data_IF_460521306330
#
_entry.id   IF_460521306330
#
_cell.length_a   1.000
_cell.length_b   1.000
_cell.length_c   1.000
_cell.angle_alpha   90.00
_cell.angle_beta   90.00
_cell.angle_gamma   90.00
#
_symmetry.space_group_name_H-M   'P 1'
#
loop_
_entity.id
_entity.type
_entity.pdbx_description
1 polymer ?
#
# COMPACT_ATOMS: atom_id res chain seq x y z
N UNK A 1 -30.52 13.14 -2.25
CA UNK A 1 -31.13 13.50 -2.93
C UNK A 1 -31.83 12.59 -3.87
N UNK A 2 -31.62 12.66 -5.26
CA UNK A 2 -32.26 11.30 -5.97
C UNK A 2 -31.81 10.90 -6.36
N UNK A 3 -32.11 9.70 -7.11
CA UNK A 3 -31.92 8.50 -7.72
C UNK A 3 -30.61 9.29 -9.00
N UNK A 4 -31.03 9.79 -9.82
CA UNK A 4 -30.05 10.76 -10.83
C UNK A 4 -28.74 11.36 -10.12
N UNK A 5 -28.96 11.66 -8.87
CA UNK A 5 -27.91 12.54 -8.42
C UNK A 5 -26.22 11.14 -8.09
N UNK A 6 -27.40 10.61 -7.26
CA UNK A 6 -26.83 8.98 -7.02
C UNK A 6 -26.05 8.11 -7.86
N UNK A 7 -26.72 7.98 -9.04
CA UNK A 7 -26.43 7.13 -10.21
C UNK A 7 -25.20 8.12 -10.63
N UNK A 8 -25.33 9.61 -10.73
CA UNK A 8 -24.29 10.61 -11.64
C UNK A 8 -23.17 10.46 -10.31
N UNK A 9 -23.21 10.20 -9.50
CA UNK A 9 -22.22 9.98 -8.18
C UNK A 9 -21.00 9.12 -8.39
N UNK A 10 -21.99 7.83 -8.82
CA UNK A 10 -21.62 6.62 -8.77
C UNK A 10 -20.76 6.16 -9.78
N UNK A 11 -21.27 7.04 -11.01
CA UNK A 11 -20.66 6.89 -12.48
C UNK A 11 -19.15 7.79 -12.04
N UNK A 12 -19.04 8.99 -11.95
CA UNK A 12 -17.81 9.86 -11.37
C UNK A 12 -16.79 8.87 -10.69
N UNK A 13 -17.28 8.88 -9.37
CA UNK A 13 -16.44 7.62 -8.59
C UNK A 13 -15.85 6.31 -9.47
N UNK A 14 -16.50 5.61 -10.50
CA UNK A 14 -15.81 4.68 -11.42
C UNK A 14 -14.79 5.30 -12.61
N UNK A 15 -15.38 6.48 -12.49
CA UNK A 15 -14.71 6.85 -14.23
C UNK A 15 -13.26 7.02 -13.44
N UNK A 16 -13.25 8.04 -12.26
CA UNK A 16 -12.43 8.77 -11.67
C UNK A 16 -11.53 7.35 -11.09
N UNK A 17 -11.90 6.41 -10.90
CA UNK A 17 -10.86 5.36 -10.37
C UNK A 17 -9.85 4.72 -11.72
N UNK A 18 -8.65 5.20 -10.68
CA UNK A 18 -7.07 5.27 -12.37
C UNK A 18 -6.66 3.78 -12.28
N UNK A 19 -5.96 3.20 -13.19
CA UNK A 19 -5.75 2.14 -13.18
C UNK A 19 -4.48 1.68 -11.64
N UNK A 20 -3.81 2.86 -11.58
CA UNK A 20 -3.31 2.50 -9.96
C UNK A 20 -3.72 2.41 -9.31
N UNK A 21 -5.40 2.56 -8.85
CA UNK A 21 -6.22 2.56 -7.68
C UNK A 21 -6.20 0.75 -7.83
N UNK A 22 -6.39 0.18 -9.12
CA UNK A 22 -7.06 -1.19 -9.54
C UNK A 22 -5.87 -2.20 -8.95
N UNK A 23 -4.75 -1.66 -9.10
CA UNK A 23 -3.56 -2.42 -8.98
C UNK A 23 -3.26 -2.04 -7.79
N UNK A 24 -3.41 -1.15 -6.74
CA UNK A 24 -3.10 -1.16 -5.32
C UNK A 24 -4.24 -2.15 -4.70
N UNK A 25 -5.38 -1.75 -4.84
CA UNK A 25 -6.52 -2.42 -4.19
C UNK A 25 -6.00 -4.27 -3.98
N UNK A 26 -5.92 -4.90 -5.33
CA UNK A 26 -5.26 -5.84 -5.76
C UNK A 26 -3.98 -6.34 -5.15
N UNK A 27 -3.26 -5.55 -4.74
CA UNK A 27 -2.29 -5.79 -4.19
C UNK A 27 -2.77 -5.61 -2.39
N UNK A 28 -3.06 -4.76 -1.95
CA UNK A 28 -3.52 -4.47 -0.38
C UNK A 28 -4.45 -5.54 -0.13
N UNK A 29 -5.28 -6.74 -1.04
CA UNK A 29 -6.14 -7.35 -0.57
C UNK A 29 -5.16 -8.97 -0.38
N UNK A 30 -4.12 -8.74 -0.99
CA UNK A 30 -2.99 -10.10 -0.38
C UNK A 30 -1.70 -9.40 -0.25
N UNK A 31 -1.14 -8.92 0.28
CA UNK A 31 -0.05 -8.11 0.72
C UNK A 31 1.39 -9.18 0.97
N UNK A 32 1.35 -9.88 1.42
CA UNK A 32 2.40 -10.73 2.32
C UNK A 32 2.30 -12.03 0.72
N UNK A 33 1.49 -11.99 -0.09
CA UNK A 33 1.97 -12.28 -1.66
C UNK A 33 3.75 -12.27 -2.07
N UNK A 34 4.26 -12.75 -2.49
CA UNK A 34 5.20 -12.75 -3.44
C UNK A 34 4.78 -12.03 -4.80
N UNK A 35 4.78 -11.07 -4.52
CA UNK A 35 4.15 -9.89 -6.00
C UNK A 35 5.02 -9.69 -6.88
N UNK A 36 4.73 -10.46 -8.04
CA UNK A 36 5.57 -10.09 -9.42
C UNK A 36 4.91 -9.54 -10.32
N UNK A 37 4.96 -8.74 -11.42
CA UNK A 37 4.55 -7.93 -12.48
C UNK A 37 3.28 -9.79 -13.34
N UNK A 38 3.85 -10.61 -13.33
CA UNK A 38 4.02 -11.80 -13.57
C UNK A 38 2.21 -12.21 -12.77
N UNK A 39 2.74 -12.15 -11.96
CA UNK A 39 1.43 -12.54 -10.50
C UNK A 39 0.25 -11.74 -10.88
N UNK A 40 0.42 -10.30 -11.27
CA UNK A 40 -0.65 -9.21 -11.02
C UNK A 40 -1.28 -9.73 -12.67
N UNK A 41 -0.66 -9.51 -13.60
CA UNK A 41 -0.81 -9.91 -15.06
C UNK A 41 -1.84 -11.07 -14.91
N UNK A 42 -1.82 -12.14 -14.14
CA UNK A 42 -2.49 -13.31 -14.03
C UNK A 42 -3.86 -12.92 -13.39
N UNK A 43 -3.35 -11.91 -12.13
CA UNK A 43 -4.68 -11.64 -11.07
C UNK A 43 -5.52 -11.07 -12.22
N UNK A 44 -4.98 -10.36 -13.05
CA UNK A 44 -5.80 -8.86 -13.76
C UNK A 44 -6.10 -9.56 -15.41
N UNK A 45 -5.84 -11.03 -16.11
CA UNK A 45 -5.85 -10.65 -17.35
C UNK A 45 -5.88 -10.15 -17.95
N UNK A 46 -4.41 -9.12 -17.90
CA UNK A 46 -3.13 -8.28 -19.05
C UNK A 46 -2.39 -8.77 -19.07
N UNK A 47 -1.65 -8.34 -20.04
CA UNK A 47 -0.21 -8.58 -20.37
C UNK A 47 0.38 -7.61 -19.26
N UNK A 48 1.33 -8.28 -19.32
CA UNK A 48 2.65 -7.53 -18.93
C UNK A 48 2.91 -6.03 -19.44
N UNK A 49 3.19 -6.20 -20.52
CA UNK A 49 2.60 -4.71 -21.48
C UNK A 49 2.36 -3.80 -21.30
N UNK A 50 0.72 -4.58 -21.06
CA UNK A 50 -0.27 -3.98 -20.92
C UNK A 50 -0.17 -3.07 -19.99
N UNK A 51 -0.28 -3.93 -18.72
CA UNK A 51 0.07 -2.91 -17.14
C UNK A 51 1.04 -2.11 -17.43
N UNK A 52 2.12 -2.06 -17.90
CA UNK A 52 3.68 -1.46 -17.78
C UNK A 52 2.74 0.22 -18.37
N UNK A 53 2.36 0.07 -19.51
CA UNK A 53 1.83 1.14 -20.39
C UNK A 53 0.96 1.98 -19.67
N UNK A 54 -0.08 1.24 -18.97
CA UNK A 54 -1.14 1.69 -18.49
C UNK A 54 -0.57 2.75 -17.00
N UNK A 55 0.48 1.60 -16.63
CA UNK A 55 1.17 2.77 -15.46
C UNK A 55 2.11 3.66 -15.27
N UNK A 56 2.82 3.25 -16.93
CA UNK A 56 3.67 4.65 -17.34
C UNK A 56 2.88 5.98 -17.79
N UNK A 57 1.23 5.97 -18.12
CA UNK A 57 0.56 6.93 -18.82
C UNK A 57 -0.06 7.55 -17.32
N UNK A 58 0.22 6.88 -16.38
CA UNK A 58 0.26 7.70 -14.76
C UNK A 58 1.45 7.76 -13.93
N UNK A 59 2.06 7.90 -14.65
CA UNK A 59 3.73 8.19 -14.42
C UNK A 59 4.07 7.37 -12.96
N UNK A 60 3.61 6.04 -12.67
CA UNK A 60 4.65 5.22 -11.81
C UNK A 60 4.85 4.20 -12.74
N UNK A 61 4.71 2.94 -11.77
CA UNK A 61 5.39 1.70 -12.13
C UNK A 61 4.85 0.38 -11.10
N UNK A 62 4.42 -1.01 -11.24
CA UNK A 62 4.28 -2.22 -10.57
C UNK A 62 5.06 -2.17 -9.15
N UNK A 63 6.56 -1.72 -9.31
CA UNK A 63 6.93 -1.55 -7.92
C UNK A 63 7.17 -0.18 -6.66
N UNK A 64 6.72 0.36 -7.42
CA UNK A 64 6.51 1.88 -6.63
C UNK A 64 5.26 1.83 -6.07
N UNK A 65 4.19 0.96 -6.75
CA UNK A 65 2.73 1.01 -5.92
C UNK A 65 2.96 -0.57 -4.89
N UNK A 66 3.72 -1.08 -5.50
CA UNK A 66 4.07 -2.39 -4.24
C UNK A 66 4.52 -2.17 -3.35
N UNK A 67 5.77 -0.91 -2.92
CA UNK A 67 6.60 -0.39 -2.17
C UNK A 67 5.61 0.15 -1.56
N UNK A 68 4.71 1.03 -2.07
CA UNK A 68 3.39 2.18 -1.29
C UNK A 68 3.14 1.34 -0.30
N UNK A 69 1.84 0.48 -0.92
CA UNK A 69 1.52 -0.37 -0.14
C UNK A 69 1.92 -1.46 1.06
N UNK A 70 3.21 -2.14 0.74
CA UNK A 70 4.16 -2.43 2.12
C UNK A 70 4.35 -1.94 3.03
N UNK A 71 4.69 -0.38 2.88
CA UNK A 71 5.15 0.10 3.56
C UNK A 71 4.25 0.58 4.43
N UNK A 72 2.77 0.97 3.35
CA UNK A 72 2.08 1.75 4.68
C UNK A 72 1.56 0.51 5.86
N UNK A 73 1.36 -0.58 5.23
CA UNK A 73 0.60 -1.44 5.62
C UNK A 73 1.53 -1.84 6.81
N UNK A 74 3.09 -1.92 6.58
CA UNK A 74 4.49 -2.16 7.57
C UNK A 74 3.94 -0.63 9.26
N UNK A 75 3.40 0.51 8.10
CA UNK A 75 3.77 1.50 9.85
C UNK A 75 2.54 1.33 10.48
N UNK A 76 1.43 0.69 10.30
CA UNK A 76 0.10 0.57 10.59
C UNK A 76 0.22 -0.73 11.53
N UNK A 77 1.51 -1.38 11.58
CA UNK A 77 1.99 -2.61 12.34
C UNK A 77 2.38 -2.40 13.14
N UNK A 78 3.70 -1.08 13.14
CA UNK A 78 4.44 -0.94 13.62
C UNK A 78 3.79 -0.22 14.86
N UNK A 79 2.79 0.68 14.38
CA UNK A 79 2.34 1.44 15.80
C UNK A 79 1.85 0.72 16.45
N UNK A 80 0.99 -0.34 15.97
CA UNK A 80 0.17 -1.56 17.31
C UNK A 80 2.06 -2.20 18.01
N UNK A 81 1.45 -1.49 19.07
CA UNK A 81 2.34 -1.87 20.12
C UNK A 81 2.69 -3.46 20.93
N UNK A 82 1.70 -4.14 20.23
CA UNK A 82 2.02 -5.53 20.35
C UNK A 82 2.78 -6.54 19.52
N UNK A 83 2.91 -5.58 18.44
CA UNK A 83 3.15 -6.32 17.04
C UNK A 83 4.94 -6.53 16.80
N UNK A 84 5.27 -7.68 17.30
CA UNK A 84 7.11 -7.89 16.94
C UNK A 84 7.48 -7.54 15.55
N UNK A 85 8.93 -7.01 15.38
CA UNK A 85 9.49 -6.72 14.11
C UNK A 85 9.31 -7.98 12.88
N UNK A 86 9.71 -9.00 13.02
CA UNK A 86 10.19 -9.78 12.56
C UNK A 86 7.95 -10.07 12.03
N UNK A 87 7.15 -10.26 12.84
CA UNK A 87 5.64 -10.45 11.83
C UNK A 87 5.80 -9.13 11.54
N UNK A 88 5.60 -7.78 11.70
CA UNK A 88 5.62 -6.78 10.71
C UNK A 88 6.10 -7.18 9.56
N UNK A 89 7.75 -7.56 9.32
CA UNK A 89 8.15 -8.10 7.76
C UNK A 89 7.64 -9.09 7.01
N UNK A 90 7.04 -10.51 8.06
CA UNK A 90 6.33 -11.15 7.07
C UNK A 90 5.11 -10.51 6.61
N UNK A 91 4.42 -10.26 7.52
CA UNK A 91 2.76 -9.62 7.06
C UNK A 91 2.95 -9.04 5.82
N UNK A 92 3.90 -8.15 5.57
CA UNK A 92 3.66 -7.54 4.59
C UNK A 92 4.98 -7.98 3.37
N UNK A 93 4.85 -9.41 3.33
CA UNK A 93 5.65 -10.24 2.14
C UNK A 93 7.23 -10.39 2.69
N UNK A 94 7.95 -9.91 3.34
CA UNK A 94 9.18 -9.69 3.18
C UNK A 94 9.92 -10.18 3.95
N UNK A 95 10.54 -11.89 3.77
CA UNK A 95 11.38 -12.83 4.39
C UNK A 95 12.59 -12.10 4.85
N UNK A 96 12.96 -11.20 4.87
CA UNK A 96 14.76 -10.67 5.26
C UNK A 96 14.07 -9.48 6.08
N UNK A 97 14.12 -9.54 7.87
CA UNK A 97 13.86 -8.35 8.63
C UNK A 97 14.59 -7.63 8.28
N UNK A 98 16.17 -7.50 7.61
CA UNK A 98 17.33 -6.80 7.78
C UNK A 98 17.15 -5.82 6.68
N UNK A 99 16.68 -6.44 5.66
CA UNK A 99 16.10 -5.75 3.51
C UNK A 99 15.04 -4.85 4.51
N UNK A 100 13.42 -5.90 4.97
CA UNK A 100 12.89 -4.58 5.59
C UNK A 100 13.33 -3.31 6.61
N UNK A 101 14.10 -3.68 7.23
CA UNK A 101 14.66 -2.56 8.07
C UNK A 101 14.87 -1.67 7.46
N UNK A 102 15.78 -1.76 6.36
CA UNK A 102 16.22 -0.76 5.54
C UNK A 102 15.73 -0.58 5.00
N UNK A 103 14.39 -1.33 4.02
CA UNK A 103 13.28 -0.47 3.20
C UNK A 103 12.55 0.58 4.36
N UNK A 104 12.24 0.20 5.16
CA UNK A 104 11.33 1.05 6.33
C UNK A 104 12.09 2.24 6.57
N UNK A 105 13.52 2.15 6.77
CA UNK A 105 14.25 3.64 7.12
C UNK A 105 14.51 4.15 5.89
N UNK A 106 14.50 3.87 4.48
CA UNK A 106 14.87 4.54 3.54
C UNK A 106 13.05 5.30 3.11
N UNK A 107 12.41 4.73 3.65
CA UNK A 107 11.25 5.25 3.00
C UNK A 107 10.33 5.89 4.21
N UNK A 108 10.96 6.34 5.30
CA UNK A 108 10.23 6.42 6.22
C UNK A 108 11.23 7.77 6.92
N UNK A 109 12.39 7.50 6.73
CA UNK A 109 13.38 8.47 7.30
C UNK A 109 13.92 7.89 8.85
N UNK A 110 12.98 6.93 9.47
CA UNK A 110 13.36 6.58 10.62
C UNK A 110 13.32 4.99 10.52
N UNK A 111 13.50 3.90 11.43
CA UNK A 111 13.85 2.74 12.02
C UNK A 111 12.50 2.68 12.15
N UNK A 112 11.71 1.55 12.43
CA UNK A 112 10.73 1.13 12.64
C UNK A 112 10.54 1.02 14.18
N UNK A 113 11.54 0.81 15.26
CA UNK A 113 11.51 0.94 15.95
C UNK A 113 11.49 2.69 16.87
N UNK A 114 12.28 3.73 15.95
CA UNK A 114 12.37 4.97 15.87
C UNK A 114 10.63 5.26 15.93
N UNK A 115 10.07 4.78 14.54
CA UNK A 115 8.72 4.94 14.04
C UNK A 115 7.73 5.06 15.29
N UNK A 116 7.91 3.99 15.96
CA UNK A 116 7.33 3.01 16.75
C UNK A 116 7.36 3.98 18.05
N UNK A 117 8.90 4.45 18.71
CA UNK A 117 8.52 5.12 19.76
C UNK A 117 8.05 7.17 19.33
N UNK A 118 8.53 7.67 18.74
CA UNK A 118 7.89 8.54 18.17
C UNK A 118 6.14 8.96 17.73
N UNK A 119 5.84 8.02 17.70
CA UNK A 119 4.32 7.81 17.39
C UNK A 119 3.72 7.14 18.13
N UNK A 120 3.79 6.45 18.66
CA UNK A 120 3.16 5.33 20.30
C UNK A 120 2.16 5.90 20.68
N UNK A 121 2.60 7.33 21.34
CA UNK A 121 1.76 8.18 21.95
C UNK A 121 0.89 8.95 21.71
N UNK A 122 0.32 8.92 20.34
CA UNK A 122 -0.46 9.79 19.72
C UNK A 122 -2.02 9.18 19.82
N UNK A 123 -2.94 10.11 19.86
CA UNK A 123 -4.54 9.20 20.31
C UNK A 123 -4.75 8.61 18.39
N UNK A 124 -5.97 7.63 18.38
CA UNK A 124 -6.10 6.92 17.89
C UNK A 124 -6.58 8.32 16.46
N UNK A 125 -7.09 8.82 16.39
CA UNK A 125 -7.60 10.47 15.58
C UNK A 125 -5.99 10.31 14.94
N UNK A 126 -5.15 10.88 15.69
CA UNK A 126 -3.70 11.71 14.84
C UNK A 126 -3.10 10.54 14.53
N UNK A 127 -3.25 9.00 14.85
CA UNK A 127 -2.69 7.78 14.08
C UNK A 127 -3.63 7.67 12.96
N UNK A 128 -4.73 7.97 12.27
CA UNK A 128 -5.60 7.88 11.61
C UNK A 128 -4.83 8.87 10.51
N UNK A 129 -4.74 10.20 10.97
CA UNK A 129 -4.83 11.45 10.25
C UNK A 129 -3.28 10.77 9.32
N UNK A 130 -2.20 10.90 10.30
CA UNK A 130 -0.87 10.27 9.64
C UNK A 130 -0.94 9.31 8.81
N UNK A 131 -1.53 8.14 8.96
CA UNK A 131 -1.66 6.94 8.17
C UNK A 131 -2.65 7.72 6.91
N UNK A 132 -3.52 8.74 6.67
CA UNK A 132 -4.06 8.87 5.33
C UNK A 132 -3.58 9.92 4.61
N UNK A 133 -1.86 10.54 5.12
CA UNK A 133 -1.42 11.22 4.69
C UNK A 133 0.25 10.44 4.27
N UNK A 134 0.38 9.75 4.92
CA UNK A 134 1.64 8.69 4.67
C UNK A 134 1.60 7.64 3.73
#
# INVERSE_FOLDING_TARGET
>A
ENKIEQLYTSLCISVSRSFSDIVRKTIDNDISTKWRLKTLSEKLNLSEVTIRKKLENENTNFYRILLDARMQKAARLVLDSDTHINKVSYAVGMSSVSYFIKLFSDYYGLTPKQFHLKYKHRNTGEKAAFMLYN
#
